data_IF_237120198172
#
_entry.id   IF_237120198172
#
_cell.length_a   1.000
_cell.length_b   1.000
_cell.length_c   1.000
_cell.angle_alpha   90.00
_cell.angle_beta   90.00
_cell.angle_gamma   90.00
#
_symmetry.space_group_name_H-M   'P 1'
#
loop_
_entity.id
_entity.type
_entity.pdbx_description
1 polymer ?
#
# COMPACT_ATOMS: atom_id res chain seq x y z
N UNK A 1 -20.62 11.64 7.20
CA UNK A 1 -19.22 11.45 5.59
C UNK A 1 -17.86 11.86 6.31
N UNK A 2 -17.31 11.95 7.91
CA UNK A 2 -16.18 11.62 8.71
C UNK A 2 -15.70 10.42 8.46
N UNK A 3 -16.78 9.83 8.90
CA UNK A 3 -15.79 8.46 9.53
C UNK A 3 -15.34 7.53 8.29
N UNK A 4 -15.96 7.56 6.90
CA UNK A 4 -15.53 6.75 6.10
C UNK A 4 -13.81 7.27 5.87
N UNK A 5 -13.90 8.99 6.00
CA UNK A 5 -11.92 9.24 6.00
C UNK A 5 -11.23 8.63 6.90
N UNK A 6 -12.05 8.53 8.41
CA UNK A 6 -10.88 7.91 10.14
C UNK A 6 -10.50 6.29 9.07
N UNK A 7 -12.15 5.99 9.00
CA UNK A 7 -11.79 4.18 8.67
C UNK A 7 -10.65 3.98 7.88
N UNK A 8 -10.82 5.39 6.23
CA UNK A 8 -9.66 4.54 5.54
C UNK A 8 -8.59 5.64 5.62
N UNK A 9 -8.21 6.03 6.75
CA UNK A 9 -6.80 6.66 7.02
C UNK A 9 -6.01 6.02 8.10
N UNK A 10 -7.22 5.59 8.91
CA UNK A 10 -6.91 4.26 9.83
C UNK A 10 -6.21 2.74 8.96
N UNK A 11 -7.44 3.12 8.16
CA UNK A 11 -7.04 1.33 7.35
C UNK A 11 -5.34 1.35 6.60
N UNK A 12 -5.56 2.90 5.96
CA UNK A 12 -3.80 3.01 5.25
C UNK A 12 -2.85 2.81 6.16
N UNK A 13 -2.69 3.40 7.61
CA UNK A 13 -2.02 3.20 8.05
C UNK A 13 -1.80 1.91 9.05
N UNK A 14 -2.56 1.43 9.16
CA UNK A 14 -2.97 -0.18 9.07
C UNK A 14 -2.04 -1.01 8.39
N UNK A 15 -2.60 -1.08 7.10
CA UNK A 15 -1.92 -1.31 6.04
C UNK A 15 -0.51 -1.44 5.61
N UNK A 16 -0.14 0.06 6.10
CA UNK A 16 1.29 0.69 6.03
C UNK A 16 2.11 -0.59 7.09
N UNK A 17 2.17 -0.75 7.73
CA UNK A 17 2.57 -1.25 8.92
C UNK A 17 2.70 -2.57 8.43
N UNK A 18 1.51 -3.16 8.64
CA UNK A 18 1.13 -4.65 8.37
C UNK A 18 1.42 -5.48 6.95
N UNK A 19 1.62 -4.75 6.08
CA UNK A 19 1.99 -4.80 4.86
C UNK A 19 3.18 -5.96 4.67
N UNK A 20 4.12 -5.75 5.47
CA UNK A 20 4.89 -6.49 5.34
C UNK A 20 5.06 -7.96 6.04
N UNK A 21 4.52 -8.00 7.53
CA UNK A 21 4.25 -8.95 8.46
C UNK A 21 2.93 -9.88 7.21
N UNK A 22 2.03 -9.14 6.04
CA UNK A 22 0.93 -9.92 5.53
C UNK A 22 1.66 -10.62 4.37
N UNK A 23 2.91 -9.98 3.57
CA UNK A 23 3.86 -10.35 2.59
C UNK A 23 4.93 -11.48 2.93
N UNK A 24 5.07 -11.38 4.08
CA UNK A 24 6.07 -12.47 4.31
C UNK A 24 5.23 -13.70 5.09
N UNK A 25 4.65 -12.98 5.93
CA UNK A 25 3.59 -14.05 6.42
C UNK A 25 2.95 -15.10 5.79
N UNK A 26 2.41 -14.79 4.41
CA UNK A 26 1.66 -15.45 3.91
C UNK A 26 2.39 -16.60 3.58
N UNK A 27 3.41 -16.04 2.71
CA UNK A 27 4.36 -17.57 1.54
C UNK A 27 5.14 -18.22 3.08
N UNK A 28 5.23 -17.62 4.25
CA UNK A 28 5.45 -18.36 5.60
C UNK A 28 4.96 -19.37 6.06
N UNK A 29 3.83 -19.33 6.32
CA UNK A 29 2.40 -19.99 6.24
C UNK A 29 2.47 -21.17 4.88
N UNK A 30 2.67 -20.59 3.98
CA UNK A 30 2.25 -21.30 2.59
C UNK A 30 3.31 -22.53 2.53
N UNK A 31 4.41 -22.47 2.60
CA UNK A 31 5.59 -22.86 2.41
C UNK A 31 6.68 -23.75 3.85
N UNK A 32 6.07 -22.51 4.97
CA UNK A 32 6.58 -23.89 6.11
C UNK A 32 6.01 -24.02 6.71
N UNK A 33 4.66 -24.32 6.87
CA UNK A 33 3.81 -24.70 8.08
C UNK A 33 3.14 -25.80 6.91
N UNK A 34 2.78 -26.00 5.37
CA UNK A 34 1.52 -26.65 4.63
C UNK A 34 0.41 -26.40 5.11
N UNK A 35 0.29 -24.65 5.02
CA UNK A 35 -0.90 -24.24 6.01
C UNK A 35 -1.92 -24.22 4.43
N UNK A 36 -3.38 -25.16 4.81
CA UNK A 36 -4.19 -25.02 3.40
C UNK A 36 -4.50 -24.01 3.19
N UNK A 37 -4.72 -23.76 1.50
CA UNK A 37 -4.74 -22.11 0.86
C UNK A 37 -5.81 -21.91 1.31
N UNK A 38 -6.04 -20.74 1.89
CA UNK A 38 -7.48 -20.27 1.91
C UNK A 38 -7.55 -18.81 1.28
N UNK A 39 -8.63 -18.68 0.23
CA UNK A 39 -9.12 -17.55 -0.89
C UNK A 39 -8.83 -16.44 0.12
N UNK A 40 -9.60 -16.53 1.91
CA UNK A 40 -9.90 -14.93 2.25
C UNK A 40 -8.27 -14.48 2.41
N UNK A 41 -7.08 -15.18 3.17
CA UNK A 41 -5.89 -14.49 3.03
C UNK A 41 -5.05 -14.22 1.64
N UNK A 42 -5.05 -14.93 1.00
CA UNK A 42 -4.73 -14.53 -0.69
C UNK A 42 -5.73 -13.48 -1.13
N UNK A 43 -6.94 -13.12 -1.19
CA UNK A 43 -7.53 -11.93 -1.19
C UNK A 43 -7.15 -10.75 -0.50
N UNK A 44 -7.03 -11.17 0.65
CA UNK A 44 -6.18 -9.89 1.53
C UNK A 44 -4.96 -9.51 1.52
N UNK A 45 -4.19 -10.43 0.86
CA UNK A 45 -2.24 -10.50 0.80
C UNK A 45 -2.28 -9.21 -0.90
N UNK A 46 -3.38 -10.09 -1.54
CA UNK A 46 -3.94 -9.07 -3.10
C UNK A 46 -4.06 -7.64 -2.64
N UNK A 47 -4.87 -7.66 -2.11
CA UNK A 47 -5.75 -6.37 -1.67
C UNK A 47 -4.43 -5.09 -0.83
N UNK A 48 -3.51 -5.41 0.15
CA UNK A 48 -2.81 -5.26 0.91
C UNK A 48 -1.93 -4.69 -0.52
N UNK A 49 -1.27 -5.38 -1.63
CA UNK A 49 -0.45 -4.71 -2.52
C UNK A 49 -1.05 -4.01 -3.92
N UNK A 50 -2.80 -4.05 -3.10
CA UNK A 50 -3.45 -3.12 -4.23
C UNK A 50 -2.93 -1.89 -3.57
N UNK A 51 -3.11 -1.76 -2.41
CA UNK A 51 -3.24 -0.20 -1.59
C UNK A 51 -2.07 0.51 -1.45
N UNK A 52 -0.85 -1.09 -1.38
CA UNK A 52 0.46 -0.02 -1.70
C UNK A 52 1.03 0.37 -3.20
N UNK A 53 0.34 -0.64 -3.67
CA UNK A 53 0.58 -0.06 -5.37
C UNK A 53 0.23 1.46 -5.62
N UNK A 54 -1.43 1.64 -4.94
CA UNK A 54 -1.93 3.26 -5.05
C UNK A 54 -1.01 4.08 -4.60
N UNK A 55 -0.99 3.80 -3.21
CA UNK A 55 0.34 4.94 -2.63
C UNK A 55 1.54 5.00 -3.26
N UNK A 56 1.95 4.06 -4.03
CA UNK A 56 3.34 4.64 -4.49
C UNK A 56 3.02 4.84 -5.76
N UNK A 57 1.67 4.53 -7.12
CA UNK A 57 1.58 5.99 -7.60
C UNK A 57 1.43 7.06 -7.48
N UNK A 58 0.33 7.41 -6.22
CA UNK A 58 -0.05 8.34 -5.50
C UNK A 58 1.53 9.54 -5.38
N UNK A 59 2.82 8.61 -4.93
CA UNK A 59 4.10 9.00 -4.27
C UNK A 59 4.60 9.74 -5.51
N UNK A 60 4.85 8.75 -6.67
CA UNK A 60 5.48 8.63 -8.13
C UNK A 60 4.50 9.73 -8.70
N UNK A 61 3.49 10.36 -8.76
CA UNK A 61 2.95 11.33 -9.91
C UNK A 61 2.99 12.59 -8.63
N UNK A 62 2.93 12.53 -7.62
CA UNK A 62 3.00 13.84 -6.61
C UNK A 62 4.48 14.51 -7.26
N UNK A 63 5.36 13.45 -6.95
CA UNK A 63 7.23 13.81 -6.93
C UNK A 63 7.48 14.35 -8.37
N UNK A 64 6.16 14.26 -9.65
CA UNK A 64 6.43 14.76 -10.78
C UNK A 64 5.91 16.40 -10.83
N UNK A 65 5.26 16.44 -10.04
CA UNK A 65 4.68 17.89 -10.03
C UNK A 65 6.07 18.65 -9.18
N UNK A 66 6.73 18.19 -8.26
CA UNK A 66 7.95 19.19 -7.72
C UNK A 66 9.01 19.64 -8.58
N UNK A 67 9.80 18.41 -9.53
CA UNK A 67 10.44 18.71 -10.87
C UNK A 67 9.65 19.63 -11.87
N UNK A 68 8.50 20.03 -11.96
CA UNK A 68 8.05 20.91 -12.82
C UNK A 68 8.23 22.08 -12.33
N UNK A 69 7.94 22.51 -11.37
CA UNK A 69 7.79 23.65 -10.70
C UNK A 69 9.16 23.97 -10.47
N UNK A 70 10.11 23.60 -10.09
CA UNK A 70 11.86 23.70 -9.36
C UNK A 70 12.43 24.40 -11.26
N UNK A 71 12.10 23.75 -12.11
CA UNK A 71 12.08 24.61 -12.94
C UNK A 71 12.20 25.88 -14.32
N UNK A 72 10.86 25.80 -13.45
CA UNK A 72 10.31 26.93 -13.98
C UNK A 72 10.61 28.04 -13.01
N UNK A 73 10.93 28.07 -11.98
CA UNK A 73 11.50 29.34 -11.05
C UNK A 73 13.16 29.71 -11.15
N UNK A 74 13.34 28.35 -12.57
CA UNK A 74 15.24 28.88 -12.50
C UNK A 74 15.26 29.81 -13.85
N UNK A 75 14.15 29.74 -14.55
CA UNK A 75 14.53 30.54 -15.80
C UNK A 75 13.75 31.92 -15.21
N UNK A 76 13.17 32.41 -14.45
CA UNK A 76 12.69 33.74 -14.30
C UNK A 76 13.68 34.91 -13.29
#
# INVERSE_FOLDING_TARGET
MKIFREIYGVGILFFYYMKYIILIGWPVLLFGLDYKPNIIMDLLWVFCLALMTKDLIHRFVFKKRYCDINTKNREK
#
